data_IF_408039181919
#
_entry.id   IF_408039181919
#
_cell.length_a   1.000
_cell.length_b   1.000
_cell.length_c   1.000
_cell.angle_alpha   90.00
_cell.angle_beta   90.00
_cell.angle_gamma   90.00
#
_symmetry.space_group_name_H-M   'P 1'
#
loop_
_entity.id
_entity.type
_entity.pdbx_description
1 polymer ?
#
# COMPACT_ATOMS: atom_id res chain seq x y z
N UNK A 1 -5.83 -14.85 -25.45
CA UNK A 1 -5.02 -15.72 -24.65
C UNK A 1 -4.85 -14.41 -23.35
N UNK A 2 -5.81 -14.53 -22.49
CA UNK A 2 -5.50 -13.43 -21.66
C UNK A 2 -3.81 -13.60 -20.83
N UNK A 3 -3.67 -11.83 -20.17
CA UNK A 3 -2.00 -12.30 -19.42
C UNK A 3 -2.12 -13.32 -18.46
N UNK A 4 -3.29 -13.19 -17.94
CA UNK A 4 -4.50 -13.83 -16.75
C UNK A 4 -4.32 -15.44 -17.17
N UNK A 5 -4.40 -16.05 -18.24
CA UNK A 5 -4.50 -17.22 -18.62
C UNK A 5 -3.23 -17.88 -18.54
N UNK A 6 -2.54 -16.91 -19.27
CA UNK A 6 -0.73 -17.27 -19.24
C UNK A 6 0.16 -17.49 -18.04
N UNK A 7 -0.38 -16.81 -17.24
CA UNK A 7 0.49 -17.16 -15.60
C UNK A 7 -0.74 -17.71 -14.77
N UNK A 8 -2.15 -18.38 -15.40
CA UNK A 8 -3.00 -18.95 -14.50
C UNK A 8 -2.29 -20.42 -14.58
N UNK A 9 -1.46 -20.76 -15.44
CA UNK A 9 -0.82 -22.34 -16.11
C UNK A 9 0.37 -22.00 -14.75
N UNK A 10 1.14 -21.32 -14.45
CA UNK A 10 2.23 -20.99 -13.26
C UNK A 10 1.64 -21.18 -11.88
N UNK A 11 0.33 -21.33 -11.79
CA UNK A 11 -0.16 -21.28 -10.26
C UNK A 11 0.86 -20.22 -9.26
N UNK A 12 1.27 -20.44 -8.44
CA UNK A 12 1.51 -19.86 -7.97
C UNK A 12 2.78 -18.82 -7.92
N UNK A 13 3.59 -19.13 -9.01
CA UNK A 13 4.96 -18.44 -9.65
C UNK A 13 4.21 -17.51 -10.59
N UNK A 14 3.56 -17.52 -11.43
CA UNK A 14 2.36 -16.60 -12.15
C UNK A 14 1.70 -15.43 -11.25
N UNK A 15 1.15 -15.58 -9.80
CA UNK A 15 0.69 -15.02 -9.41
C UNK A 15 1.83 -13.88 -8.84
N UNK A 16 2.70 -14.39 -8.28
CA UNK A 16 4.19 -13.72 -7.82
C UNK A 16 4.84 -12.69 -8.99
N UNK A 17 4.95 -12.77 -10.11
CA UNK A 17 5.11 -11.94 -10.99
C UNK A 17 4.61 -11.09 -11.55
N UNK A 18 3.17 -11.26 -11.43
CA UNK A 18 1.92 -10.20 -11.69
C UNK A 18 1.66 -9.54 -10.49
N UNK A 19 2.29 -9.79 -8.60
CA UNK A 19 2.13 -8.90 -8.35
C UNK A 19 3.30 -8.22 -8.15
N UNK A 20 4.43 -8.35 -8.35
CA UNK A 20 5.70 -7.70 -8.28
C UNK A 20 5.57 -6.31 -9.60
N UNK A 21 4.96 -6.81 -10.62
CA UNK A 21 4.63 -5.95 -11.66
C UNK A 21 3.97 -5.15 -11.26
N UNK A 22 2.46 -4.93 -10.81
CA UNK A 22 1.56 -4.06 -9.71
C UNK A 22 2.02 -3.73 -8.64
N UNK A 23 3.38 -4.16 -7.59
CA UNK A 23 3.87 -3.13 -6.83
C UNK A 23 4.57 -2.62 -7.16
N UNK A 24 5.43 -3.00 -8.67
CA UNK A 24 6.62 -2.01 -9.22
C UNK A 24 6.25 -0.40 -9.39
N UNK A 25 5.10 -0.80 -10.19
CA UNK A 25 4.28 0.46 -10.70
C UNK A 25 3.86 1.77 -9.79
N UNK A 26 4.48 2.84 -10.27
CA UNK A 26 4.11 4.47 -8.84
C UNK A 26 2.35 4.65 -9.95
N UNK A 27 2.12 4.08 -10.06
CA UNK A 27 0.83 4.39 -11.20
C UNK A 27 -0.41 3.29 -10.81
N UNK A 28 -1.70 3.74 -10.70
CA UNK A 28 -2.61 3.64 -9.86
C UNK A 28 -3.16 1.82 -10.57
N UNK A 29 -2.10 0.72 -9.91
CA UNK A 29 -2.75 -0.86 -10.31
C UNK A 29 -3.68 -0.95 -9.53
N UNK A 30 -4.72 -2.06 -9.61
CA UNK A 30 -5.95 -2.85 -9.30
C UNK A 30 -4.84 -3.49 -7.40
N UNK A 31 -5.68 -2.73 -6.66
CA UNK A 31 -5.23 -3.50 -5.19
C UNK A 31 -5.29 -4.97 -5.23
N UNK A 32 -3.68 -4.87 -4.96
CA UNK A 32 -2.66 -6.56 -4.87
C UNK A 32 -3.88 -7.34 -4.94
N UNK A 33 -4.60 -7.40 -3.45
CA UNK A 33 -5.68 -8.24 -2.84
C UNK A 33 -6.62 -8.83 -3.91
N UNK A 34 -7.32 -8.24 -4.63
CA UNK A 34 -8.40 -8.71 -5.75
C UNK A 34 -7.74 -9.45 -6.68
N UNK A 35 -6.31 -9.11 -6.97
CA UNK A 35 -6.00 -10.28 -8.16
C UNK A 35 -5.82 -11.56 -7.41
N UNK A 36 -5.38 -11.78 -6.03
CA UNK A 36 -5.29 -12.98 -5.24
C UNK A 36 -6.33 -13.37 -4.77
N UNK A 37 -7.64 -12.96 -4.75
CA UNK A 37 -8.76 -13.23 -4.66
C UNK A 37 -9.23 -14.25 -5.70
N UNK A 38 -9.22 -13.19 -6.84
CA UNK A 38 -9.65 -13.75 -8.85
C UNK A 38 -8.73 -15.09 -8.84
N UNK A 39 -7.35 -15.13 -8.27
CA UNK A 39 -6.68 -16.22 -8.51
C UNK A 39 -7.53 -17.62 -7.54
N UNK A 40 -7.70 -17.11 -6.30
CA UNK A 40 -8.09 -18.21 -5.15
C UNK A 40 -9.69 -18.57 -5.78
N UNK A 41 -10.42 -17.64 -6.79
CA UNK A 41 -11.58 -18.03 -6.81
C UNK A 41 -11.51 -18.84 -8.37
N UNK A 42 -10.28 -18.94 -8.94
CA UNK A 42 -10.39 -19.63 -10.41
C UNK A 42 -10.09 -20.83 -9.79
N UNK A 43 -9.28 -20.81 -9.04
CA UNK A 43 -8.72 -22.28 -7.97
C UNK A 43 -8.72 -22.08 -6.52
N UNK A 44 -9.98 -23.31 -6.31
CA UNK A 44 -9.89 -22.99 -4.83
C UNK A 44 -9.14 -23.72 -3.86
N UNK A 45 -8.52 -24.63 -4.69
CA UNK A 45 -7.41 -25.65 -4.14
C UNK A 45 -6.46 -25.44 -3.73
N UNK A 46 -5.95 -23.70 -4.47
CA UNK A 46 -4.84 -23.01 -4.03
C UNK A 46 -4.82 -22.67 -2.01
N UNK A 47 -3.76 -23.37 -1.84
CA UNK A 47 -3.54 -22.84 -0.13
C UNK A 47 -3.23 -21.21 0.30
N UNK A 48 -4.58 -20.64 1.15
CA UNK A 48 -4.65 -19.27 1.26
C UNK A 48 -3.65 -19.08 2.50
N UNK A 49 -2.86 -19.44 2.85
CA UNK A 49 -1.48 -19.20 3.81
C UNK A 49 -0.63 -19.08 2.68
N UNK A 50 -0.19 -20.24 2.06
CA UNK A 50 1.03 -19.91 0.93
C UNK A 50 0.87 -18.82 -0.29
N UNK A 51 -0.53 -18.69 -0.75
CA UNK A 51 -1.16 -17.77 -1.22
C UNK A 51 -0.92 -16.16 -1.27
N UNK A 52 -1.64 -16.10 0.14
CA UNK A 52 -0.70 -14.89 0.73
C UNK A 52 0.54 -14.53 0.59
N UNK A 53 1.32 -15.36 1.59
CA UNK A 53 2.45 -15.19 1.43
C UNK A 53 3.78 -15.05 0.36
N UNK A 54 3.64 -15.49 -1.01
CA UNK A 54 3.90 -15.84 -1.94
C UNK A 54 3.05 -14.30 -2.77
N UNK A 55 1.93 -13.85 -2.15
CA UNK A 55 1.66 -12.46 -2.88
C UNK A 55 2.09 -11.52 -2.40
N UNK A 56 2.42 -11.72 -1.20
CA UNK A 56 3.20 -10.72 0.20
C UNK A 56 4.54 -10.70 -0.21
N UNK A 57 5.42 -11.40 -0.84
CA UNK A 57 6.82 -11.62 -0.95
C UNK A 57 6.65 -10.56 -2.53
N UNK A 58 5.90 -11.33 -3.56
CA UNK A 58 5.66 -10.41 -4.90
C UNK A 58 5.83 -8.95 -4.56
N UNK A 59 4.58 -8.43 -3.84
CA UNK A 59 4.69 -6.81 -3.55
C UNK A 59 5.56 -6.35 -2.79
N UNK A 60 6.01 -7.00 -2.05
CA UNK A 60 7.39 -6.25 -1.52
C UNK A 60 7.99 -6.11 -2.12
N UNK A 61 8.72 -7.69 -3.05
CA UNK A 61 9.89 -6.99 -4.18
C UNK A 61 9.54 -5.84 -4.88
N UNK A 62 7.80 -5.63 -5.70
CA UNK A 62 7.50 -4.82 -6.53
C UNK A 62 7.95 -3.39 -5.50
N UNK A 63 7.35 -2.78 -4.16
CA UNK A 63 7.45 -2.01 -3.39
C UNK A 63 9.42 -1.87 -3.56
N UNK A 64 10.15 -2.66 -3.35
CA UNK A 64 11.42 -2.33 -3.48
C UNK A 64 11.74 -1.78 -4.47
N UNK A 65 11.33 -2.34 -5.45
CA UNK A 65 11.53 -1.24 -6.87
C UNK A 65 10.94 -0.19 -7.27
N UNK A 66 10.16 0.15 -6.42
CA UNK A 66 9.50 1.93 -6.67
C UNK A 66 10.39 2.27 -5.63
N UNK A 67 10.68 2.02 -4.84
CA UNK A 67 11.46 2.89 -3.63
C UNK A 67 13.00 3.04 -4.13
N UNK A 68 13.37 1.95 -4.78
CA UNK A 68 14.85 2.18 -5.61
C UNK A 68 14.53 3.67 -6.90
N UNK A 69 13.66 3.48 -7.77
CA UNK A 69 13.61 3.97 -8.49
C UNK A 69 12.73 5.79 -8.19
N UNK A 70 12.38 5.56 -6.87
CA UNK A 70 11.74 6.99 -6.45
C UNK A 70 12.64 7.33 -5.94
N UNK A 71 13.64 7.21 -5.30
CA UNK A 71 15.55 7.68 -4.70
C UNK A 71 15.83 7.87 -6.14
N UNK A 72 16.02 7.91 -7.09
CA UNK A 72 16.84 8.26 -8.19
C UNK A 72 16.05 9.67 -8.28
N UNK A 73 14.50 10.26 -8.06
CA UNK A 73 14.20 11.01 -8.21
C UNK A 73 14.48 12.10 -7.14
N UNK A 74 15.15 12.05 -6.20
CA UNK A 74 15.37 12.53 -5.10
C UNK A 74 15.81 14.41 -6.10
N UNK A 75 16.90 13.83 -6.88
CA UNK A 75 17.77 14.83 -7.92
C UNK A 75 16.84 16.22 -8.01
N UNK A 76 15.87 15.70 -8.03
CA UNK A 76 14.55 16.58 -8.82
C UNK A 76 13.61 17.74 -7.73
N UNK A 77 13.93 17.22 -6.44
CA UNK A 77 13.67 17.46 -5.46
C UNK A 77 13.95 18.47 -4.82
N UNK A 78 13.33 19.98 -4.02
CA UNK A 78 13.84 21.38 -3.88
C UNK A 78 14.09 20.75 -2.64
N UNK A 79 15.40 21.65 -1.85
CA UNK A 79 15.91 21.91 -0.74
C UNK A 79 15.13 21.96 0.52
N UNK A 80 13.90 22.46 0.50
CA UNK A 80 13.42 23.15 1.56
C UNK A 80 12.10 21.39 1.73
N UNK A 81 11.71 20.31 0.46
CA UNK A 81 11.23 19.16 0.71
C UNK A 81 12.32 17.92 1.22
N UNK A 82 13.43 18.16 0.25
CA UNK A 82 14.55 17.36 1.27
C UNK A 82 14.69 17.64 2.71
N UNK A 83 14.67 18.52 2.85
CA UNK A 83 15.13 18.40 4.44
C UNK A 83 14.09 18.15 5.61
N UNK A 84 12.60 18.40 4.77
CA UNK A 84 11.22 18.19 5.75
C UNK A 84 11.05 16.31 5.78
N UNK A 85 11.43 15.92 4.68
CA UNK A 85 11.79 14.16 4.02
C UNK A 85 12.76 13.50 5.14
N UNK A 86 13.79 14.35 5.38
CA UNK A 86 15.15 13.99 6.15
C UNK A 86 14.65 14.38 7.76
N UNK A 87 13.99 15.64 8.14
CA UNK A 87 13.31 14.97 9.88
C UNK A 87 12.58 13.94 9.72
N UNK A 88 11.60 13.58 8.99
CA UNK A 88 10.75 12.27 9.22
C UNK A 88 11.94 10.98 9.26
N UNK A 89 13.30 11.40 8.19
CA UNK A 89 13.51 10.03 8.36
C UNK A 89 14.22 9.91 9.73
N UNK A 90 15.52 10.85 10.29
CA UNK A 90 15.51 10.85 11.51
C UNK A 90 14.63 10.69 12.93
N UNK A 91 13.73 10.97 12.79
CA UNK A 91 12.49 10.60 13.60
C UNK A 91 12.19 9.13 13.68
N UNK A 92 12.03 8.44 12.38
CA UNK A 92 11.83 6.72 11.81
C UNK A 92 13.32 6.30 12.54
N UNK A 93 14.49 6.85 12.17
CA UNK A 93 15.66 6.33 12.82
C UNK A 93 15.57 6.14 14.34
N UNK A 94 15.74 7.30 14.83
CA UNK A 94 15.56 7.34 16.37
C UNK A 94 14.45 6.35 17.03
N UNK A 95 14.17 5.70 16.24
CA UNK A 95 12.77 4.80 16.88
C UNK A 95 13.30 3.26 16.51
N UNK A 96 13.44 2.35 17.76
CA UNK A 96 13.97 0.77 17.28
C UNK A 96 13.30 -0.14 16.48
N UNK A 97 12.21 0.54 16.11
CA UNK A 97 11.12 -0.03 15.47
C UNK A 97 10.36 0.94 14.49
N UNK A 98 10.95 1.77 14.43
CA UNK A 98 9.99 3.08 13.28
C UNK A 98 9.66 3.04 12.35
N UNK A 99 10.98 2.01 11.27
CA UNK A 99 10.38 1.85 10.27
C UNK A 99 9.37 0.36 9.77
N UNK A 100 9.47 -0.03 11.05
CA UNK A 100 9.18 -1.98 11.05
C UNK A 100 7.33 -1.70 11.22
N UNK A 101 6.99 -0.68 12.58
CA UNK A 101 6.09 -0.71 12.49
C UNK A 101 4.90 0.01 11.61
N UNK A 102 5.93 1.32 11.18
CA UNK A 102 5.21 2.40 10.26
C UNK A 102 4.79 1.43 8.54
N UNK A 103 5.77 0.50 8.75
CA UNK A 103 5.86 -0.14 7.31
C UNK A 103 4.39 -1.28 7.34
N UNK A 104 4.42 -1.90 8.97
CA UNK A 104 3.54 -3.01 9.33
C UNK A 104 2.35 -2.41 9.17
N UNK A 105 2.33 -1.75 10.04
CA UNK A 105 0.55 -0.55 9.53
C UNK A 105 0.28 -0.37 8.19
N UNK A 106 0.94 0.06 7.30
CA UNK A 106 0.83 0.65 6.11
C UNK A 106 0.38 -1.14 5.04
N UNK A 107 0.72 -1.72 5.55
CA UNK A 107 1.07 -3.16 4.93
C UNK A 107 -0.58 -3.76 5.19
N UNK A 108 -0.91 -4.17 6.96
CA UNK A 108 -1.92 -4.20 7.16
C UNK A 108 -3.22 -3.80 7.30
N UNK A 109 -3.01 -2.33 6.58
CA UNK A 109 -4.57 -1.88 6.84
C UNK A 109 -4.08 -1.55 4.87
N UNK A 110 -5.92 -0.79 4.58
CA UNK A 110 -5.86 -0.27 3.19
C UNK A 110 -5.32 1.07 2.71
N UNK A 111 -4.13 1.33 3.54
CA UNK A 111 -3.45 2.80 3.44
C UNK A 111 -2.27 2.84 2.39
N UNK A 112 -2.32 3.46 1.63
CA UNK A 112 -1.62 4.23 0.64
C UNK A 112 -0.62 3.58 0.35
N UNK A 113 -0.07 2.53 0.24
CA UNK A 113 1.85 1.95 0.21
C UNK A 113 2.43 2.88 -0.55
N UNK A 114 1.77 2.55 -1.83
CA UNK A 114 3.06 3.58 -2.41
C UNK A 114 3.50 4.90 -2.20
N UNK A 115 2.31 5.83 -1.65
CA UNK A 115 3.13 6.95 -0.67
C UNK A 115 4.18 6.68 -0.12
N UNK A 116 3.79 5.47 0.64
CA UNK A 116 5.18 5.23 1.56
C UNK A 116 6.18 5.16 0.93
N UNK A 117 6.43 4.33 0.49
CA UNK A 117 7.50 3.51 -0.37
C UNK A 117 8.60 4.77 -0.99
N UNK A 118 7.47 5.68 -1.58
CA UNK A 118 8.02 6.52 -2.25
C UNK A 118 8.77 7.76 -2.03
N UNK A 119 7.94 7.95 -0.46
CA UNK A 119 8.68 8.56 0.44
C UNK A 119 9.78 7.95 1.11
N UNK A 120 10.42 6.71 1.58
CA UNK A 120 11.05 6.13 1.90
C UNK A 120 12.14 6.29 0.79
N UNK A 121 11.49 6.51 -0.55
CA UNK A 121 12.86 6.34 -1.78
C UNK A 121 13.44 7.61 -1.63
N UNK A 122 12.52 8.79 -1.84
CA UNK A 122 13.17 10.10 -1.35
C UNK A 122 13.69 10.52 -0.29
N UNK A 123 13.33 9.59 1.14
CA UNK A 123 14.14 9.66 2.11
C UNK A 123 15.55 8.87 2.25
N UNK A 124 15.77 8.28 1.25
CA UNK A 124 16.58 7.30 1.17
C UNK A 124 17.14 6.71 2.41
N UNK A 125 15.87 6.22 3.10
CA UNK A 125 15.77 4.74 3.70
C UNK A 125 16.24 3.79 3.47
N UNK A 126 17.19 3.43 4.63
CA UNK A 126 18.13 1.77 4.39
C UNK A 126 17.65 0.86 5.39
N UNK A 127 16.57 0.98 6.24
CA UNK A 127 15.78 0.42 7.36
C UNK A 127 15.70 -1.22 6.50
N UNK A 128 15.90 -2.39 6.56
CA UNK A 128 15.55 -3.87 6.25
C UNK A 128 13.95 -3.91 7.14
N UNK A 129 13.92 -2.98 7.81
CA UNK A 129 12.72 -3.18 9.37
C UNK A 129 10.76 -3.03 8.23
N UNK A 130 11.43 -1.98 7.21
CA UNK A 130 10.76 -1.43 6.03
C UNK A 130 10.06 -2.70 5.10
N UNK A 131 11.04 -3.34 5.32
CA UNK A 131 10.19 -4.46 3.83
C UNK A 131 9.67 -5.96 5.19
N UNK A 132 10.19 -6.16 6.09
CA UNK A 132 9.73 -7.11 7.28
C UNK A 132 8.33 -6.62 7.61
N UNK A 133 8.52 -5.86 8.18
CA UNK A 133 7.14 -4.80 8.51
C UNK A 133 6.12 -5.24 7.25
N UNK A 134 6.23 -4.18 6.47
CA UNK A 134 5.51 -4.53 5.33
C UNK A 134 4.88 -5.99 4.86
N UNK A 135 6.10 -6.79 4.49
CA UNK A 135 5.44 -7.89 4.43
C UNK A 135 4.98 -8.80 5.02
N UNK A 136 5.14 -8.96 6.66
CA UNK A 136 4.00 -9.25 7.38
C UNK A 136 2.66 -8.84 7.93
N UNK A 137 2.45 -7.23 7.63
CA UNK A 137 1.45 -6.78 7.72
C UNK A 137 0.51 -6.79 6.14
N UNK A 138 1.10 -7.50 4.85
CA UNK A 138 0.37 -7.85 3.59
C UNK A 138 0.26 -8.67 4.04
N UNK A 139 0.85 -9.81 4.16
CA UNK A 139 0.27 -11.71 4.49
C UNK A 139 -0.82 -11.36 5.56
N UNK A 140 -0.75 -10.71 6.04
CA UNK A 140 -2.00 -10.76 7.37
C UNK A 140 -3.70 -10.13 6.42
N UNK A 141 -2.99 -9.17 5.99
CA UNK A 141 -3.90 -8.46 5.24
C UNK A 141 -4.41 -9.01 3.98
N UNK A 142 -3.63 -9.97 3.14
CA UNK A 142 -4.20 -10.59 2.14
C UNK A 142 -4.60 -11.97 2.83
N UNK A 143 -4.47 -12.78 3.78
CA UNK A 143 -5.30 -13.70 4.48
C UNK A 143 -6.52 -13.57 4.62
N UNK A 144 -6.86 -12.23 4.91
CA UNK A 144 -8.11 -11.77 5.50
C UNK A 144 -8.57 -11.45 4.52
N UNK A 145 -8.51 -10.90 3.74
CA UNK A 145 -9.11 -10.56 2.51
C UNK A 145 -9.51 -11.62 1.61
N UNK A 146 -8.41 -12.46 1.11
CA UNK A 146 -8.82 -13.79 0.61
C UNK A 146 -9.98 -14.85 1.33
N UNK A 147 -9.94 -14.65 2.46
CA UNK A 147 -11.05 -15.57 3.46
C UNK A 147 -12.22 -14.86 3.01
N UNK A 148 -12.21 -13.64 3.39
CA UNK A 148 -13.62 -13.11 3.00
C UNK A 148 -13.91 -11.99 1.30
N UNK A 149 -13.06 -12.53 0.89
CA UNK A 149 -13.32 -12.44 -0.46
C UNK A 149 -14.94 -12.14 -1.05
N UNK A 150 -15.50 -13.28 -1.17
CA UNK A 150 -17.02 -13.12 -1.46
C UNK A 150 -18.18 -12.31 -0.87
N UNK A 151 -17.26 -11.67 0.39
CA UNK A 151 -18.06 -10.55 0.82
C UNK A 151 -17.47 -9.54 0.72
N UNK A 152 -16.24 -9.27 0.14
CA UNK A 152 -15.82 -8.28 0.32
C UNK A 152 -15.63 -7.94 -1.48
N UNK A 153 -15.26 -8.85 -2.23
CA UNK A 153 -15.59 -8.26 -3.94
C UNK A 153 -16.85 -8.11 -4.42
N UNK A 154 -18.24 -8.62 -4.55
CA UNK A 154 -19.06 -8.45 -4.61
C UNK A 154 -19.57 -6.61 -4.54
N UNK A 155 -19.31 -6.14 -3.47
CA UNK A 155 -19.67 -4.97 -3.47
C UNK A 155 -18.47 -4.03 -4.22
N UNK A 156 -17.28 -4.67 -4.43
CA UNK A 156 -16.26 -3.85 -4.53
C UNK A 156 -16.53 -4.07 -6.43
N UNK A 157 -16.70 -4.96 -7.14
CA UNK A 157 -16.88 -5.46 -8.35
C UNK A 157 -18.34 -4.36 -8.88
N UNK A 158 -19.17 -4.58 -8.37
CA UNK A 158 -19.63 -3.17 -8.69
C UNK A 158 -19.36 -2.28 -8.94
N UNK A 159 -18.67 -1.65 -8.20
CA UNK A 159 -17.81 -0.17 -8.59
C UNK A 159 -16.63 -0.11 -9.26
N UNK A 160 -16.36 -1.17 -9.63
CA UNK A 160 -15.24 -1.26 -10.74
C UNK A 160 -15.90 -1.49 -12.38
N UNK A 161 -17.06 -1.88 -12.44
CA UNK A 161 -17.57 -2.40 -14.19
C UNK A 161 -17.36 -0.93 -14.70
N UNK A 162 -17.57 -0.23 -14.52
CA UNK A 162 -16.60 0.90 -15.18
C UNK A 162 -15.18 1.33 -14.75
N UNK A 163 -13.67 0.94 -14.93
CA UNK A 163 -12.87 0.29 -14.36
C UNK A 163 -11.99 2.04 -14.68
N UNK A 164 -12.34 3.08 -14.86
CA UNK A 164 -12.22 4.36 -15.11
C UNK A 164 -12.63 4.77 -13.83
N UNK A 165 -13.90 4.79 -13.64
CA UNK A 165 -14.60 5.58 -12.22
C UNK A 165 -14.65 5.11 -11.13
N UNK A 166 -14.34 3.55 -10.65
CA UNK A 166 -13.94 2.95 -9.75
C UNK A 166 -12.86 3.26 -9.05
N UNK A 167 -11.52 3.50 -10.09
CA UNK A 167 -10.51 3.74 -10.05
C UNK A 167 -10.49 5.59 -9.15
N UNK A 168 -11.06 6.75 -10.00
CA UNK A 168 -11.27 8.06 -9.90
C UNK A 168 -12.09 7.40 -8.00
N UNK A 169 -12.97 6.91 -7.64
CA UNK A 169 -13.97 6.65 -6.90
C UNK A 169 -12.93 6.17 -5.19
N UNK A 170 -11.82 5.42 -5.47
CA UNK A 170 -11.36 5.16 -4.44
C UNK A 170 -10.04 6.05 -4.42
N UNK A 171 -9.61 6.64 -5.63
CA UNK A 171 -8.82 8.23 -5.08
C UNK A 171 -9.22 8.73 -4.17
N UNK A 172 -10.55 9.39 -4.88
CA UNK A 172 -11.23 10.31 -4.45
C UNK A 172 -11.11 10.18 -2.91
N UNK A 173 -12.18 8.65 -2.70
CA UNK A 173 -12.10 8.33 -0.94
C UNK A 173 -10.71 7.70 -0.47
N UNK A 174 -9.66 7.71 -1.22
CA UNK A 174 -8.16 7.71 0.00
C UNK A 174 -8.09 9.02 0.12
N UNK A 175 -7.90 10.26 -1.23
CA UNK A 175 -7.85 11.69 -0.96
C UNK A 175 -8.42 12.35 0.17
N UNK A 176 -9.99 11.60 0.27
CA UNK A 176 -10.96 12.40 1.18
C UNK A 176 -10.52 11.71 2.89
N UNK A 177 -9.76 10.20 2.71
CA UNK A 177 -9.18 9.93 4.16
C UNK A 177 -8.05 10.65 4.47
N UNK A 178 -7.36 10.52 3.41
CA UNK A 178 -6.08 11.47 3.60
C UNK A 178 -6.51 12.93 4.15
N UNK A 179 -7.49 13.35 3.37
CA UNK A 179 -8.07 15.32 3.98
C UNK A 179 -8.30 14.78 5.30
N UNK A 180 -9.57 13.79 5.58
CA UNK A 180 -10.18 13.85 6.87
C UNK A 180 -8.76 13.51 7.71
N UNK A 181 -8.17 12.73 7.81
CA UNK A 181 -6.80 12.19 9.01
C UNK A 181 -5.92 13.72 8.76
N UNK A 182 -5.74 14.20 7.95
CA UNK A 182 -4.80 15.71 8.31
C UNK A 182 -5.47 16.65 8.66
N UNK A 183 -6.88 16.53 8.54
CA UNK A 183 -8.16 17.19 9.61
C UNK A 183 -7.91 17.02 11.13
N UNK A 184 -7.76 16.12 11.21
CA UNK A 184 -7.43 15.73 12.65
C UNK A 184 -6.56 15.92 13.86
N UNK A 185 -6.69 16.83 14.77
CA UNK A 185 -5.94 17.30 15.61
C UNK A 185 -5.10 16.12 16.18
N UNK A 186 -3.95 15.79 15.97
CA UNK A 186 -3.17 14.66 16.43
C UNK A 186 -3.31 14.58 18.35
N UNK A 187 -2.72 15.65 18.32
CA UNK A 187 -2.14 16.69 19.62
C UNK A 187 -3.48 16.38 21.01
N UNK A 188 -4.99 17.00 20.57
CA UNK A 188 -6.21 16.34 21.10
C UNK A 188 -6.14 14.79 21.02
N UNK A 189 -6.64 13.73 20.21
CA UNK A 189 -7.00 12.87 20.31
C UNK A 189 -5.51 12.16 20.85
N UNK A 190 -4.18 12.15 20.86
CA UNK A 190 -3.31 11.38 22.02
C UNK A 190 -3.54 11.64 23.26
N UNK A 191 -3.90 13.21 23.57
CA UNK A 191 -3.42 13.91 24.84
C UNK A 191 -4.31 13.60 25.73
N UNK A 192 -5.64 14.16 25.22
CA UNK A 192 -6.91 14.18 25.69
C UNK A 192 -8.40 12.68 25.12
N UNK A 193 -7.61 11.71 24.36
CA UNK A 193 -8.30 11.06 23.67
C UNK A 193 -9.56 11.43 23.31
N UNK A 194 -10.03 12.88 22.85
CA UNK A 194 -11.21 13.26 22.54
C UNK A 194 -10.95 14.07 20.97
N UNK A 195 -11.26 13.44 19.85
CA UNK A 195 -11.47 13.92 18.12
C UNK A 195 -11.40 15.31 18.11
N UNK A 196 -11.38 15.81 17.83
CA UNK A 196 -11.17 17.47 17.25
C UNK A 196 -10.47 17.36 15.79
N UNK A 197 -11.61 18.08 15.35
CA UNK A 197 -11.20 18.48 13.84
C UNK A 197 -10.54 19.74 13.44
N UNK A 198 -9.51 20.05 12.94
CA UNK A 198 -8.71 21.26 12.51
C UNK A 198 -9.09 21.76 10.83
N UNK A 199 -9.67 22.54 10.66
CA UNK A 199 -9.43 22.61 8.88
C UNK A 199 -8.19 22.97 8.65
N UNK A 200 -8.17 22.34 7.43
CA UNK A 200 -7.08 22.17 6.44
C UNK A 200 -6.85 24.18 5.74
N UNK A 201 -5.90 25.15 5.61
CA UNK A 201 -5.56 25.52 5.39
C UNK A 201 -6.05 26.18 3.93
N UNK A 202 -6.00 25.20 3.04
CA UNK A 202 -6.40 25.31 1.72
C UNK A 202 -8.09 26.05 1.80
N UNK A 203 -9.00 25.63 2.49
CA UNK A 203 -10.07 26.57 2.90
C UNK A 203 -10.28 27.82 2.98
N UNK A 204 -9.67 28.61 3.51
CA UNK A 204 -9.23 30.12 3.93
C UNK A 204 -8.50 30.84 2.20
N UNK A 205 -8.72 30.46 0.97
CA UNK A 205 -9.27 31.45 0.18
C UNK A 205 -10.36 31.54 -0.19
#
# INVERSE_FOLDING_TARGET
MDIFELFGEFSYFGIFLILIGVNASPILMPPSWIVLTSFYLLDPTLNIVLLAAVGATGATIGRFFLKKISGLFRKFVGEEQKSNLDIIGDYLNKKKYGYLLASFLFGATPLPSNILFITYGLMRAKSIGIYIGFWFGRTISYIVMIYFGNAVLTPFLEIFEDRLTGILLIDGVGIGLIVLFACINWTVLITQRKIKFVKPKIWRL
#
